data_IF_407960515588
#
_entry.id   IF_407960515588
#
_cell.length_a   1.000
_cell.length_b   1.000
_cell.length_c   1.000
_cell.angle_alpha   90.00
_cell.angle_beta   90.00
_cell.angle_gamma   90.00
#
_symmetry.space_group_name_H-M   'P 1'
#
loop_
_entity.id
_entity.type
_entity.pdbx_description
1 polymer ?
#
# COMPACT_ATOMS: atom_id res chain seq x y z
N UNK A 1 12.24 -1.05 5.01
CA UNK A 1 11.59 -2.41 4.54
C UNK A 1 11.40 -2.83 5.70
N UNK A 2 10.24 -2.74 6.17
CA UNK A 2 9.56 -3.38 7.68
C UNK A 2 8.14 -3.87 7.04
N UNK A 3 7.73 -4.27 8.28
CA UNK A 3 6.12 -5.60 7.54
C UNK A 3 5.10 -4.32 7.23
N UNK A 4 5.38 -2.79 7.30
CA UNK A 4 4.19 -2.30 6.79
C UNK A 4 4.39 -1.97 5.15
N UNK A 5 5.15 -2.73 4.68
CA UNK A 5 5.82 -2.60 3.07
C UNK A 5 5.46 -3.59 2.48
N UNK A 6 4.95 -4.78 2.73
CA UNK A 6 4.66 -6.08 2.12
C UNK A 6 3.14 -6.63 2.32
N UNK A 7 2.70 -6.70 1.26
CA UNK A 7 1.60 -7.73 1.27
C UNK A 7 1.14 -9.34 1.64
N UNK A 8 0.51 -9.51 1.48
CA UNK A 8 0.46 -10.83 1.88
C UNK A 8 -1.17 -11.76 1.41
N UNK A 9 -0.76 -12.82 1.24
CA UNK A 9 -2.20 -13.51 0.23
C UNK A 9 -2.29 -15.15 1.22
N UNK A 10 -3.52 -15.36 1.27
CA UNK A 10 -4.21 -16.61 2.02
C UNK A 10 -4.41 -17.17 0.78
N UNK A 11 -4.34 -18.43 -0.05
CA UNK A 11 -4.89 -19.17 -0.79
C UNK A 11 -5.54 -20.09 -1.28
N UNK A 12 -6.82 -20.39 -0.87
CA UNK A 12 -7.14 -21.57 -0.84
C UNK A 12 -8.07 -22.27 -2.16
N UNK A 13 -8.06 -23.76 -1.73
CA UNK A 13 -9.32 -24.58 -3.12
C UNK A 13 -10.02 -23.64 -3.87
N UNK A 14 -10.78 -22.63 -3.16
CA UNK A 14 -11.94 -22.19 -4.23
C UNK A 14 -12.36 -20.70 -3.88
N UNK A 15 -11.55 -20.28 -2.41
CA UNK A 15 -11.49 -18.95 -1.95
C UNK A 15 -10.28 -18.34 -1.60
N UNK A 16 -9.67 -17.13 -1.76
CA UNK A 16 -8.24 -16.51 -1.43
C UNK A 16 -8.87 -15.07 -0.92
N UNK A 17 -7.87 -14.62 0.18
CA UNK A 17 -8.24 -13.52 0.83
C UNK A 17 -6.55 -12.78 0.47
N UNK A 18 -6.57 -11.48 0.28
CA UNK A 18 -5.60 -10.47 0.29
C UNK A 18 -5.47 -9.58 1.18
N UNK A 19 -4.50 -9.34 2.17
CA UNK A 19 -4.52 -8.29 3.36
C UNK A 19 -2.88 -8.03 3.61
N UNK A 20 -3.34 -7.00 4.36
CA UNK A 20 -1.84 -6.29 4.63
C UNK A 20 -1.37 -7.38 6.32
N UNK A 21 0.55 -7.32 6.09
CA UNK A 21 0.37 -8.17 7.15
C UNK A 21 0.90 -7.61 8.27
N UNK A 22 0.76 -5.99 8.45
CA UNK A 22 0.69 -5.02 9.51
C UNK A 22 -0.38 -5.57 10.14
N UNK A 23 -0.49 -5.70 11.62
CA UNK A 23 -1.97 -5.94 12.57
C UNK A 23 -2.21 -4.69 12.14
N UNK A 24 -3.58 -4.30 13.52
CA UNK A 24 -4.61 -2.65 13.26
C UNK A 24 -3.97 -1.93 13.98
N UNK A 25 -2.67 -1.94 14.68
CA UNK A 25 -2.11 -0.96 15.17
C UNK A 25 -2.62 0.47 16.02
N UNK A 26 -3.90 -0.22 16.56
CA UNK A 26 -4.63 0.32 18.15
C UNK A 26 -4.05 1.70 18.58
N UNK A 27 -2.60 1.25 19.27
CA UNK A 27 -1.81 2.39 19.19
C UNK A 27 -1.83 3.74 18.77
N UNK A 28 -1.58 3.58 17.51
CA UNK A 28 -1.83 4.75 16.54
C UNK A 28 -2.89 5.32 16.46
N UNK A 29 -4.43 4.47 16.73
CA UNK A 29 -5.47 4.92 16.83
C UNK A 29 -5.63 5.99 18.10
N UNK A 30 -5.02 5.03 19.16
CA UNK A 30 -5.52 5.81 20.95
C UNK A 30 -4.62 7.36 20.71
N UNK A 31 -3.53 7.46 20.02
CA UNK A 31 -2.38 8.90 19.96
C UNK A 31 -3.07 9.97 19.21
N UNK A 32 -3.71 9.09 18.27
CA UNK A 32 -4.33 10.25 17.07
C UNK A 32 -3.24 10.57 15.96
N UNK A 33 -2.65 9.18 15.19
CA UNK A 33 -1.58 9.33 14.18
C UNK A 33 -2.08 8.20 13.30
N UNK A 34 -3.54 7.43 13.28
CA UNK A 34 -4.00 6.57 12.32
C UNK A 34 -3.68 7.39 10.71
N UNK A 35 -3.76 8.96 10.63
CA UNK A 35 -4.16 9.60 9.84
C UNK A 35 -2.48 9.35 8.69
N UNK A 36 -1.67 9.50 9.49
CA UNK A 36 0.21 8.73 9.19
C UNK A 36 0.66 7.32 8.79
N UNK A 37 -0.76 6.42 9.17
CA UNK A 37 -0.79 5.15 8.62
C UNK A 37 -0.49 4.99 7.21
N UNK A 38 0.72 3.94 7.21
CA UNK A 38 1.55 3.83 5.59
C UNK A 38 0.59 2.38 4.81
N UNK A 39 -0.14 3.11 4.23
CA UNK A 39 -1.11 2.04 3.15
C UNK A 39 0.00 1.14 2.07
N UNK A 40 0.91 1.18 1.98
CA UNK A 40 1.55 0.43 1.12
C UNK A 40 1.22 -1.38 1.34
N UNK A 41 1.50 -1.83 2.15
CA UNK A 41 1.45 -2.88 2.20
C UNK A 41 -0.47 -3.11 1.38
N UNK A 42 -1.35 -2.80 1.75
CA UNK A 42 -2.63 -3.09 1.54
C UNK A 42 -3.06 -3.07 0.19
N UNK A 43 -2.50 -2.01 -0.51
CA UNK A 43 -2.23 -1.59 -1.98
C UNK A 43 -1.45 -2.51 -2.31
N UNK A 44 0.02 -3.12 -1.99
CA UNK A 44 0.61 -4.45 -2.41
C UNK A 44 -0.58 -5.56 -2.13
N UNK A 45 -1.09 -6.02 -1.68
CA UNK A 45 -2.23 -6.78 -1.45
C UNK A 45 -3.08 -6.97 -2.42
N UNK A 46 -3.73 -5.71 -2.34
CA UNK A 46 -4.79 -5.16 -3.84
C UNK A 46 -4.18 -5.44 -5.37
N UNK A 47 -2.53 -5.35 -5.65
CA UNK A 47 -2.24 -5.52 -6.41
C UNK A 47 -1.99 -7.26 -7.12
N UNK A 48 -1.59 -7.89 -5.86
CA UNK A 48 -1.92 -9.60 -5.50
C UNK A 48 -2.94 -10.13 -5.84
N UNK A 49 -4.25 -9.35 -5.96
CA UNK A 49 -5.49 -9.59 -5.90
C UNK A 49 -5.95 -9.21 -7.18
N UNK A 50 -5.36 -8.18 -7.66
CA UNK A 50 -5.25 -7.82 -9.41
C UNK A 50 -5.36 -8.83 -10.34
N UNK A 51 -3.32 -9.20 -9.90
CA UNK A 51 -3.13 -10.26 -10.86
C UNK A 51 -3.61 -11.72 -10.66
N UNK A 52 -4.40 -12.42 -9.50
CA UNK A 52 -4.84 -13.41 -9.16
C UNK A 52 -6.43 -13.32 -9.77
N UNK A 53 -7.03 -12.64 -9.88
CA UNK A 53 -8.38 -12.48 -10.99
C UNK A 53 -7.90 -12.42 -12.57
N UNK A 54 -6.72 -12.29 -13.06
CA UNK A 54 -6.37 -12.33 -14.32
C UNK A 54 -6.41 -10.91 -14.90
N UNK A 55 -6.48 -9.94 -13.90
CA UNK A 55 -5.70 -8.43 -14.05
C UNK A 55 -4.56 -7.98 -14.17
N UNK A 56 -3.24 -8.71 -14.78
CA UNK A 56 -2.26 -8.72 -14.23
C UNK A 56 -1.64 -7.26 -14.99
N UNK A 57 -2.34 -7.24 -15.57
CA UNK A 57 -2.00 -5.46 -15.89
C UNK A 57 -1.51 -4.55 -15.29
N UNK A 58 -3.15 -4.42 -14.74
CA UNK A 58 -3.22 -3.39 -13.41
C UNK A 58 -2.41 -4.10 -12.51
N UNK A 59 -2.24 -4.63 -12.27
CA UNK A 59 -1.37 -5.03 -11.07
C UNK A 59 0.27 -4.92 -10.97
N UNK A 60 0.43 -4.86 -12.42
CA UNK A 60 1.87 -4.31 -12.77
C UNK A 60 1.99 -2.98 -12.48
N UNK A 61 0.83 -2.47 -13.78
CA UNK A 61 1.05 -0.76 -13.25
C UNK A 61 0.84 -0.53 -11.64
N UNK A 62 0.29 -1.28 -10.59
CA UNK A 62 0.52 -0.75 -9.28
C UNK A 62 1.33 -1.18 -8.75
N UNK A 63 1.95 -1.71 -9.30
CA UNK A 63 3.49 -2.39 -8.62
C UNK A 63 4.61 -1.38 -9.05
N UNK A 64 4.77 -0.70 -10.30
CA UNK A 64 5.25 0.25 -11.13
C UNK A 64 5.24 1.29 -10.10
N UNK A 65 3.81 1.71 -9.92
CA UNK A 65 3.39 3.23 -9.26
C UNK A 65 3.68 2.94 -7.77
N UNK A 66 3.58 2.00 -6.92
CA UNK A 66 4.19 2.25 -5.92
C UNK A 66 5.34 2.02 -5.61
N UNK A 67 6.44 1.06 -6.70
CA UNK A 67 7.74 1.40 -6.75
C UNK A 67 8.85 3.08 -7.11
N UNK A 68 7.57 3.64 -7.77
CA UNK A 68 8.41 5.24 -8.40
C UNK A 68 7.51 5.82 -6.73
N UNK A 69 6.60 5.83 -6.15
CA UNK A 69 6.44 6.86 -4.99
C UNK A 69 7.67 5.93 -3.41
N UNK A 70 8.14 4.92 -3.66
CA UNK A 70 8.33 4.33 -2.32
C UNK A 70 10.08 4.07 -2.56
N UNK A 71 10.61 4.09 -3.81
CA UNK A 71 11.68 3.74 -4.00
C UNK A 71 12.47 4.86 -4.83
N UNK A 72 12.08 5.13 -5.78
CA UNK A 72 12.60 5.86 -7.26
C UNK A 72 12.47 7.54 -7.32
N UNK A 73 11.58 7.95 -7.19
CA UNK A 73 10.60 9.37 -7.10
C UNK A 73 10.60 9.45 -5.64
N UNK A 74 10.24 8.99 -4.94
CA UNK A 74 9.89 9.18 -3.40
C UNK A 74 9.58 10.48 -2.83
N UNK A 75 8.86 11.47 -3.82
CA UNK A 75 8.00 12.40 -3.63
C UNK A 75 7.98 12.69 -1.79
N UNK A 76 7.47 11.90 -1.46
CA UNK A 76 6.10 11.90 -0.16
C UNK A 76 6.84 11.05 0.51
N UNK A 77 7.33 11.32 2.14
CA UNK A 77 8.03 10.52 3.13
C UNK A 77 6.74 9.88 4.12
N UNK A 78 6.20 8.76 3.99
CA UNK A 78 5.57 8.32 5.25
C UNK A 78 6.81 7.91 6.38
N UNK A 79 6.24 8.98 7.51
CA UNK A 79 7.18 8.16 8.64
C UNK A 79 6.04 7.55 9.87
N UNK A 80 4.90 7.35 9.66
CA UNK A 80 4.06 7.25 10.71
C UNK A 80 3.80 7.93 11.67
N UNK A 81 4.15 9.60 11.49
CA UNK A 81 4.09 10.47 12.44
C UNK A 81 3.44 11.76 11.78
N UNK A 82 3.35 13.07 12.20
CA UNK A 82 3.29 14.56 11.56
C UNK A 82 4.03 14.69 10.82
N UNK A 83 5.78 14.37 10.97
CA UNK A 83 6.95 14.32 10.25
C UNK A 83 6.46 14.42 8.90
N UNK A 84 5.60 13.17 8.47
CA UNK A 84 5.59 12.58 7.36
C UNK A 84 4.38 12.85 6.83
N UNK A 85 4.14 12.37 5.35
CA UNK A 85 2.72 12.43 4.71
C UNK A 85 1.38 11.84 5.76
N UNK A 86 0.71 12.15 5.36
CA UNK A 86 -0.60 11.32 5.52
C UNK A 86 -0.38 10.21 4.59
N UNK A 87 -1.50 9.02 4.76
CA UNK A 87 -2.00 8.07 4.40
C UNK A 87 -2.51 8.39 2.53
N UNK A 88 -3.70 9.53 2.81
CA UNK A 88 -4.44 10.35 2.42
C UNK A 88 -3.83 10.79 0.81
N UNK A 89 -2.70 11.49 1.35
CA UNK A 89 -1.66 12.41 0.34
C UNK A 89 -0.74 11.34 -0.09
N UNK A 90 -0.13 10.18 0.07
CA UNK A 90 0.39 9.92 -0.27
C UNK A 90 -0.45 8.51 -1.16
N UNK A 91 -1.81 8.20 -1.38
CA UNK A 91 -2.64 7.68 -2.24
C UNK A 91 -3.13 8.56 -3.37
N UNK A 92 -3.02 10.21 -2.73
CA UNK A 92 -3.32 10.59 -4.09
C UNK A 92 -2.02 10.63 -5.13
N UNK A 93 -0.99 11.16 -4.28
CA UNK A 93 0.42 10.54 -5.30
C UNK A 93 0.11 9.21 -5.86
N UNK A 94 -0.12 8.50 -5.65
CA UNK A 94 0.05 7.22 -5.92
C UNK A 94 -0.69 7.16 -7.32
N UNK A 95 -2.20 7.66 -7.31
CA UNK A 95 -3.34 7.79 -8.16
C UNK A 95 -2.63 8.63 -9.64
N UNK A 96 -2.46 9.79 -8.96
CA UNK A 96 -1.41 10.34 -9.91
C UNK A 96 -0.79 9.90 -10.30
N UNK A 97 -0.05 9.41 -10.02
CA UNK A 97 1.64 8.31 -10.37
C UNK A 97 0.93 7.14 -11.35
N UNK A 98 -0.59 6.64 -11.68
CA UNK A 98 -0.81 5.61 -12.23
C UNK A 98 -1.55 6.03 -13.30
N UNK A 99 -2.13 7.63 -13.36
CA UNK A 99 -2.54 8.01 -14.46
C UNK A 99 -1.20 8.47 -15.37
N UNK A 100 0.17 8.17 -15.29
CA UNK A 100 1.07 8.90 -15.77
C UNK A 100 1.37 7.34 -16.75
N UNK A 101 1.55 6.32 -16.18
CA UNK A 101 2.05 5.10 -16.73
C UNK A 101 0.46 4.55 -17.83
#
# INVERSE_FOLDING_TARGET
GGVGTAGSANIGKRYSMFEAIHGSAPRMVDEGRDQYADPSSIIRAAAMLLGHIGHQDKADKLYSALDICTTTEKKLVLTGRDTGATGAEFADYLMETIERL
#
